data_IF_208566885219
#
_entry.id   IF_208566885219
#
_cell.length_a   1.000
_cell.length_b   1.000
_cell.length_c   1.000
_cell.angle_alpha   90.00
_cell.angle_beta   90.00
_cell.angle_gamma   90.00
#
_symmetry.space_group_name_H-M   'P 1'
#
loop_
_entity.id
_entity.type
_entity.pdbx_description
1 polymer ?
#
# COMPACT_ATOMS: atom_id res chain seq x y z
N UNK A 1 -10.00 -3.23 -35.90
CA UNK A 1 -9.41 -3.48 -34.17
C UNK A 1 -10.20 -2.89 -32.91
N UNK A 2 -10.43 -3.39 -32.18
CA UNK A 2 -11.88 -2.73 -31.04
C UNK A 2 -12.82 -1.58 -31.74
N UNK A 3 -12.52 -0.65 -32.21
CA UNK A 3 -13.30 0.61 -32.63
C UNK A 3 -14.62 0.02 -33.54
N UNK A 4 -14.69 -1.15 -34.30
CA UNK A 4 -15.31 -1.76 -34.75
C UNK A 4 -16.61 -2.60 -33.91
N UNK A 5 -16.43 -2.97 -32.57
CA UNK A 5 -16.57 -3.71 -31.83
C UNK A 5 -17.04 -2.81 -30.15
N UNK A 6 -16.76 -1.78 -29.92
CA UNK A 6 -16.31 -0.87 -28.90
C UNK A 6 -15.93 0.58 -29.32
N UNK A 7 -16.80 1.49 -28.61
CA UNK A 7 -16.63 2.80 -28.88
C UNK A 7 -15.06 3.15 -28.13
N UNK A 8 -15.16 2.81 -27.17
CA UNK A 8 -13.67 3.17 -26.41
C UNK A 8 -12.48 1.67 -26.51
N UNK A 9 -11.34 1.95 -26.37
CA UNK A 9 -10.25 0.62 -25.92
C UNK A 9 -10.38 0.41 -24.82
N UNK A 10 -11.35 0.81 -23.55
CA UNK A 10 -11.73 0.72 -22.33
C UNK A 10 -12.67 -0.21 -21.74
N UNK A 11 -13.67 0.09 -22.76
CA UNK A 11 -14.66 -0.70 -23.20
C UNK A 11 -14.45 -1.98 -23.65
N UNK A 12 -13.56 -1.84 -24.49
CA UNK A 12 -13.26 -3.25 -25.09
C UNK A 12 -12.28 -4.29 -23.78
N UNK A 13 -11.01 -3.46 -22.89
CA UNK A 13 -10.53 -4.06 -22.15
C UNK A 13 -11.62 -4.74 -20.82
N UNK A 14 -12.70 -3.92 -20.75
CA UNK A 14 -13.14 -4.83 -19.66
C UNK A 14 -14.32 -5.32 -19.76
N UNK A 15 -14.71 -5.70 -21.53
CA UNK A 15 -15.87 -6.42 -21.82
C UNK A 15 -14.90 -7.95 -22.22
N UNK A 16 -13.40 -7.79 -22.36
CA UNK A 16 -12.52 -9.27 -23.13
C UNK A 16 -11.77 -9.39 -22.07
N UNK A 17 -11.70 -8.85 -21.14
CA UNK A 17 -10.29 -9.06 -19.90
C UNK A 17 -10.97 -8.90 -18.43
N UNK A 18 -12.02 -8.10 -18.35
CA UNK A 18 -12.66 -7.95 -17.23
C UNK A 18 -11.99 -6.87 -16.61
N UNK A 19 -10.71 -6.05 -17.31
CA UNK A 19 -9.56 -5.41 -16.93
C UNK A 19 -10.90 -3.65 -15.98
N UNK A 20 -10.73 -3.37 -14.89
CA UNK A 20 -10.54 -2.02 -14.80
C UNK A 20 -10.06 -1.12 -15.26
N UNK A 21 -10.17 0.56 -15.48
CA UNK A 21 -9.69 1.16 -15.80
C UNK A 21 -8.11 0.99 -15.24
N UNK A 22 -8.26 1.09 -14.09
CA UNK A 22 -6.73 1.07 -13.00
C UNK A 22 -6.18 0.39 -13.84
N UNK A 23 -6.57 -1.22 -13.41
CA UNK A 23 -5.98 -2.41 -13.97
C UNK A 23 -5.07 -2.23 -15.33
N UNK A 24 -5.63 -1.51 -16.40
CA UNK A 24 -4.96 -1.32 -17.53
C UNK A 24 -4.19 -0.20 -17.05
N UNK A 25 -3.92 0.68 -16.74
CA UNK A 25 -3.44 1.95 -16.63
C UNK A 25 -2.21 1.77 -15.75
N UNK A 26 -2.25 0.67 -14.92
CA UNK A 26 -0.90 -0.11 -14.10
C UNK A 26 -0.57 -1.12 -14.94
N UNK A 27 -1.07 -1.65 -15.98
CA UNK A 27 -0.07 -3.07 -16.61
C UNK A 27 0.52 -2.47 -17.94
N UNK A 28 0.07 -0.73 -18.47
CA UNK A 28 0.78 0.01 -19.34
C UNK A 28 1.52 0.71 -18.43
N UNK A 29 1.67 1.48 -17.14
CA UNK A 29 2.97 1.62 -16.74
C UNK A 29 4.09 0.49 -15.94
N UNK A 30 3.46 -0.27 -16.06
CA UNK A 30 4.03 -1.57 -15.83
C UNK A 30 5.28 -1.97 -17.02
N UNK A 31 4.72 -1.93 -18.36
CA UNK A 31 5.37 -2.34 -19.52
C UNK A 31 6.14 -1.45 -19.78
N UNK A 32 5.85 0.12 -20.18
CA UNK A 32 6.87 1.38 -19.44
C UNK A 32 8.07 1.22 -19.04
N UNK A 33 8.19 0.59 -17.67
CA UNK A 33 9.09 0.75 -16.44
C UNK A 33 9.78 -0.84 -17.53
N UNK A 34 9.50 -2.00 -17.57
CA UNK A 34 10.04 -3.20 -18.36
C UNK A 34 11.16 -2.97 -19.46
N UNK A 35 9.88 -1.96 -20.35
CA UNK A 35 10.99 -1.45 -21.57
C UNK A 35 11.96 -0.72 -21.52
N UNK A 36 12.34 0.22 -20.80
CA UNK A 36 12.96 1.11 -20.01
C UNK A 36 14.25 -0.07 -19.23
N UNK A 37 13.34 -1.03 -18.34
CA UNK A 37 14.74 -1.64 -17.77
C UNK A 37 15.64 -3.02 -18.68
N UNK A 38 14.69 -3.27 -19.61
CA UNK A 38 15.15 -4.30 -20.83
C UNK A 38 16.31 -3.60 -22.05
N UNK A 39 16.16 -2.29 -22.07
CA UNK A 39 16.95 -1.60 -22.45
C UNK A 39 16.77 -1.35 -24.05
N UNK A 40 15.50 -2.13 -24.75
CA UNK A 40 15.48 -2.09 -26.14
C UNK A 40 15.98 -0.75 -26.49
N UNK A 41 16.55 -0.29 -28.05
CA UNK A 41 17.54 0.58 -28.34
C UNK A 41 16.86 1.46 -29.04
N UNK A 42 17.15 3.06 -29.07
CA UNK A 42 17.21 3.22 -30.16
C UNK A 42 18.26 2.65 -31.17
N UNK A 43 17.45 2.89 -32.41
CA UNK A 43 17.79 2.04 -33.50
C UNK A 43 19.56 1.67 -34.26
N UNK A 44 20.12 2.22 -33.28
CA UNK A 44 22.10 2.26 -33.52
C UNK A 44 22.57 1.93 -32.67
N UNK A 45 22.43 0.81 -31.63
CA UNK A 45 23.76 0.25 -30.81
C UNK A 45 22.81 -1.07 -30.32
N UNK A 46 23.46 -1.92 -30.74
CA UNK A 46 22.96 -3.64 -29.90
C UNK A 46 24.22 -3.26 -28.48
N UNK A 47 23.76 -3.34 -27.41
CA UNK A 47 23.77 -2.95 -25.97
C UNK A 47 23.37 -4.51 -25.07
N UNK A 48 24.21 -4.74 -24.22
CA UNK A 48 23.66 -6.30 -23.93
C UNK A 48 22.61 -5.33 -23.05
N UNK A 49 21.60 -6.68 -22.06
CA UNK A 49 20.27 -5.92 -21.91
C UNK A 49 21.00 -5.56 -20.30
N UNK A 50 20.75 -4.12 -20.18
CA UNK A 50 21.17 -2.99 -18.91
C UNK A 50 20.86 -3.62 -17.32
N UNK A 51 19.84 -4.53 -17.74
CA UNK A 51 19.76 -5.43 -16.27
C UNK A 51 19.07 -7.03 -16.88
N UNK A 52 20.08 -8.00 -16.15
CA UNK A 52 19.81 -9.41 -16.60
C UNK A 52 18.17 -9.74 -15.50
N UNK A 53 18.24 -8.94 -14.59
CA UNK A 53 16.36 -9.43 -14.10
C UNK A 53 15.34 -8.43 -14.31
N UNK A 54 14.53 -8.92 -15.18
CA UNK A 54 13.08 -8.11 -15.15
C UNK A 54 12.20 -8.21 -14.00
N UNK A 55 11.28 -7.36 -13.98
CA UNK A 55 10.65 -7.54 -12.57
C UNK A 55 9.18 -8.53 -13.48
N UNK A 56 8.92 -9.42 -12.68
CA UNK A 56 7.76 -10.37 -12.91
C UNK A 56 6.39 -9.94 -12.40
N UNK A 57 6.72 -8.61 -12.01
CA UNK A 57 4.91 -8.37 -11.12
C UNK A 57 4.90 -6.99 -12.03
N UNK A 58 3.52 -6.56 -12.16
CA UNK A 58 3.19 -5.58 -11.85
C UNK A 58 3.75 -4.46 -10.80
N UNK A 59 2.83 -5.24 -9.70
CA UNK A 59 3.20 -4.19 -7.97
C UNK A 59 4.76 -4.13 -8.11
N UNK A 60 5.70 -4.70 -8.75
CA UNK A 60 7.54 -4.02 -8.62
C UNK A 60 7.31 -2.91 -9.46
N UNK A 61 6.99 -2.93 -10.91
CA UNK A 61 6.83 -1.63 -11.75
C UNK A 61 6.36 -0.86 -11.00
N UNK A 62 5.31 -0.73 -10.35
CA UNK A 62 4.38 0.26 -9.81
C UNK A 62 4.90 2.33 -9.18
N UNK A 63 5.70 1.91 -8.46
CA UNK A 63 6.51 2.62 -7.37
C UNK A 63 7.64 2.93 -8.71
N UNK A 64 7.85 2.71 -9.78
CA UNK A 64 8.85 3.21 -10.53
C UNK A 64 8.53 3.88 -11.64
N UNK A 65 6.90 3.55 -12.03
CA UNK A 65 6.35 4.85 -12.80
C UNK A 65 6.32 6.00 -12.63
N UNK A 66 6.90 6.65 -11.19
CA UNK A 66 6.56 7.88 -10.91
C UNK A 66 8.03 8.84 -11.02
N UNK A 67 9.00 7.84 -10.98
CA UNK A 67 10.57 8.25 -11.04
C UNK A 67 10.67 8.53 -13.08
N UNK A 68 11.91 9.27 -13.20
CA UNK A 68 12.57 9.29 -14.22
C UNK A 68 13.35 8.02 -15.14
N UNK A 69 13.69 7.82 -16.11
CA UNK A 69 13.79 6.78 -16.54
C UNK A 69 15.51 6.25 -16.48
N UNK A 70 15.96 6.92 -16.30
CA UNK A 70 17.60 7.03 -15.38
C UNK A 70 17.77 6.59 -14.37
N UNK A 71 16.52 6.81 -13.29
CA UNK A 71 16.73 6.87 -11.56
C UNK A 71 15.69 5.39 -10.87
N UNK A 72 14.80 5.03 -12.56
CA UNK A 72 14.24 3.66 -12.41
C UNK A 72 15.29 2.61 -12.72
N UNK A 73 16.23 3.07 -13.74
CA UNK A 73 17.33 1.77 -14.08
C UNK A 73 18.38 1.34 -12.66
N UNK A 74 18.82 2.80 -11.62
CA UNK A 74 19.44 2.77 -10.78
C UNK A 74 18.73 1.97 -9.48
N UNK A 75 17.74 2.13 -9.07
CA UNK A 75 16.90 1.64 -8.04
C UNK A 75 16.68 0.16 -8.49
N UNK A 76 16.33 -0.45 -9.41
CA UNK A 76 16.11 -1.34 -9.88
C UNK A 76 17.44 -2.04 -9.71
N UNK A 77 18.33 -1.77 -10.13
CA UNK A 77 19.80 -2.57 -9.90
C UNK A 77 19.88 -2.64 -8.92
N UNK A 78 20.00 -1.62 -7.75
CA UNK A 78 20.44 -1.64 -6.02
C UNK A 78 18.92 -2.05 -5.34
N UNK A 79 17.67 -2.41 -6.40
CA UNK A 79 16.78 -3.44 -5.29
C UNK A 79 17.11 -4.99 -5.41
N UNK A 80 17.97 -4.95 -6.74
CA UNK A 80 18.12 -6.80 -7.23
C UNK A 80 19.24 -7.02 -6.21
N UNK A 81 20.51 -5.66 -6.16
CA UNK A 81 21.83 -6.27 -5.50
C UNK A 81 21.29 -6.28 -3.71
N UNK A 82 20.37 -5.86 -3.32
CA UNK A 82 19.60 -5.72 -2.03
C UNK A 82 18.74 -7.32 -1.71
N UNK A 83 18.49 -8.14 -2.95
CA UNK A 83 18.49 -9.08 -2.68
C UNK A 83 19.09 -9.91 -3.19
N UNK A 84 20.21 -10.21 -3.57
CA UNK A 84 20.77 -11.01 -3.55
C UNK A 84 21.17 -11.72 -5.08
N UNK A 85 20.79 -10.82 -6.34
CA UNK A 85 20.54 -11.28 -7.44
C UNK A 85 19.23 -12.04 -7.56
N UNK A 86 18.39 -12.10 -6.88
CA UNK A 86 17.00 -12.50 -6.96
C UNK A 86 15.86 -11.43 -7.43
N UNK A 87 14.73 -11.67 -7.89
CA UNK A 87 13.63 -10.87 -8.28
C UNK A 87 13.63 -9.93 -7.23
N UNK A 88 13.36 -8.76 -6.61
CA UNK A 88 13.18 -8.21 -5.41
C UNK A 88 11.46 -8.09 -5.45
N UNK A 89 11.29 -7.85 -4.22
CA UNK A 89 9.78 -7.60 -3.89
C UNK A 89 9.02 -6.19 -4.13
N UNK A 90 7.96 -5.99 -4.31
CA UNK A 90 7.46 -4.73 -4.73
C UNK A 90 8.00 -3.78 -3.29
N UNK A 91 7.17 -4.79 -2.50
CA UNK A 91 7.98 -3.63 -1.34
C UNK A 91 9.31 -3.06 -1.24
N UNK A 92 10.12 -4.12 -1.63
CA UNK A 92 11.41 -3.40 -1.44
C UNK A 92 11.79 -2.34 -2.33
N UNK A 93 11.42 -2.39 -3.54
CA UNK A 93 11.65 -1.40 -4.51
C UNK A 93 10.83 -0.23 -4.19
N UNK A 94 9.36 -0.27 -3.45
CA UNK A 94 8.82 1.20 -2.98
C UNK A 94 9.61 1.68 -2.02
N UNK A 95 10.40 1.07 -0.70
CA UNK A 95 11.09 1.49 0.06
C UNK A 95 12.38 2.15 -0.46
N UNK A 96 13.14 1.94 -1.33
CA UNK A 96 14.42 2.20 -2.13
C UNK A 96 13.51 3.55 -2.83
N UNK A 97 12.48 3.59 -3.73
CA UNK A 97 11.43 4.87 -3.94
C UNK A 97 11.89 5.66 -3.22
N UNK A 98 11.20 5.65 -1.87
CA UNK A 98 10.22 6.11 -0.69
C UNK A 98 11.72 6.69 0.22
N UNK A 99 12.93 6.42 -0.05
CA UNK A 99 13.88 6.85 0.52
C UNK A 99 14.65 8.34 -0.33
N UNK A 100 14.80 7.88 -1.85
CA UNK A 100 14.94 8.66 -2.36
C UNK A 100 14.28 10.20 -3.04
N UNK A 101 12.86 9.87 -3.02
CA UNK A 101 11.97 10.57 -2.73
C UNK A 101 12.17 11.58 -1.69
N UNK A 102 12.46 11.11 -0.46
CA UNK A 102 13.17 11.45 1.28
C UNK A 102 13.74 12.42 1.14
N UNK A 103 14.93 11.96 0.21
CA UNK A 103 16.18 12.61 0.28
C UNK A 103 16.39 13.97 -0.65
N UNK A 104 15.40 13.86 -1.62
CA UNK A 104 14.81 15.10 -2.70
C UNK A 104 13.93 15.93 -1.91
N UNK A 105 13.19 15.59 -0.89
CA UNK A 105 12.33 16.38 -0.44
C UNK A 105 13.80 17.12 1.15
N UNK A 106 14.36 16.46 1.85
CA UNK A 106 15.36 17.09 2.29
C UNK A 106 15.91 18.26 1.74
N UNK A 107 16.72 18.24 0.78
CA UNK A 107 17.05 19.09 -0.26
C UNK A 107 16.24 20.77 -0.37
N UNK A 108 15.34 20.10 -0.73
CA UNK A 108 14.17 21.45 -0.94
C UNK A 108 13.55 21.88 0.40
N UNK A 109 13.66 21.26 2.02
CA UNK A 109 12.68 21.90 3.10
C UNK A 109 14.17 22.80 3.61
N UNK A 110 14.61 23.80 2.86
CA UNK A 110 14.82 24.77 3.59
C UNK A 110 14.37 25.99 3.35
N UNK A 111 12.94 26.36 3.14
CA UNK A 111 12.02 27.52 3.50
C UNK A 111 10.92 27.37 3.30
N UNK A 112 10.19 27.07 4.83
CA UNK A 112 8.52 27.36 5.73
C UNK A 112 9.08 25.80 6.08
N UNK A 113 9.07 26.49 7.60
CA UNK A 113 9.07 25.58 9.03
C UNK A 113 6.94 25.46 8.27
N UNK A 114 6.53 24.00 7.92
CA UNK A 114 5.30 23.40 8.25
C UNK A 114 5.09 22.62 9.20
N UNK A 115 4.45 22.42 10.30
CA UNK A 115 4.27 21.96 11.40
C UNK A 115 3.78 20.49 10.85
N UNK A 116 4.77 19.48 11.55
CA UNK A 116 3.79 17.87 11.45
C UNK A 116 2.53 17.92 11.67
N UNK A 117 1.98 17.65 10.74
CA UNK A 117 0.17 17.08 10.64
C UNK A 117 0.03 15.19 11.15
N UNK A 118 0.87 15.25 12.42
CA UNK A 118 0.20 14.37 13.25
C UNK A 118 -1.23 14.07 13.22
N UNK A 119 -1.78 13.98 12.15
CA UNK A 119 -3.22 13.18 11.87
C UNK A 119 -3.02 11.68 12.43
N UNK A 120 -3.30 11.89 14.02
CA UNK A 120 -4.02 10.71 14.64
C UNK A 120 -5.61 11.28 14.93
N UNK A 121 -5.93 10.12 13.50
CA UNK A 121 -7.55 10.98 13.56
C UNK A 121 -8.25 11.09 14.45
N UNK A 122 -8.55 12.20 15.43
CA UNK A 122 -9.21 12.38 16.29
C UNK A 122 -10.49 11.46 16.40
N UNK A 123 -10.51 10.21 16.74
CA UNK A 123 -11.71 9.56 16.51
C UNK A 123 -13.03 10.36 17.60
N UNK A 124 -14.26 10.67 17.47
CA UNK A 124 -14.86 11.57 17.67
C UNK A 124 -15.49 10.49 18.73
N UNK A 125 -15.94 10.79 19.85
CA UNK A 125 -16.67 9.86 20.73
C UNK A 125 -18.42 9.62 20.14
N UNK A 126 -18.64 8.23 19.87
CA UNK A 126 -19.57 7.72 19.09
C UNK A 126 -19.52 6.67 18.22
N UNK A 127 -20.68 5.82 17.95
CA UNK A 127 -20.76 5.10 17.09
C UNK A 127 -20.09 5.29 15.52
N UNK A 128 -18.78 4.60 15.33
CA UNK A 128 -18.30 4.72 14.15
C UNK A 128 -18.41 3.71 13.04
N UNK A 129 -19.56 4.12 11.91
CA UNK A 129 -20.28 2.87 10.86
C UNK A 129 -18.78 2.89 9.54
N UNK A 130 -18.22 1.57 9.23
CA UNK A 130 -17.63 1.55 8.54
C UNK A 130 -17.74 0.30 7.47
N UNK A 131 -18.38 0.83 6.48
CA UNK A 131 -19.17 0.15 5.39
C UNK A 131 -17.65 -0.89 4.93
N UNK A 132 -18.21 -2.56 5.08
CA UNK A 132 -17.89 -3.87 5.05
C UNK A 132 -16.30 -3.83 6.20
N UNK A 133 -16.19 -3.51 7.00
CA UNK A 133 -15.85 -3.86 8.61
C UNK A 133 -17.01 -3.61 9.78
N UNK A 134 -18.19 -3.30 9.56
CA UNK A 134 -18.73 -2.87 10.69
C UNK A 134 -19.38 -1.91 11.62
N UNK A 135 -19.63 -2.28 12.43
CA UNK A 135 -19.66 -1.28 13.78
C UNK A 135 -18.76 -1.19 14.28
N UNK A 136 -17.66 0.05 14.66
CA UNK A 136 -16.24 0.00 15.28
C UNK A 136 -16.61 1.24 16.46
N UNK A 137 -16.90 0.87 17.60
CA UNK A 137 -17.14 1.35 18.54
C UNK A 137 -15.53 1.98 19.20
N UNK A 138 -15.83 3.02 20.15
CA UNK A 138 -13.71 3.44 20.27
C UNK A 138 -15.08 4.56 21.65
N UNK A 139 -14.55 4.11 22.72
CA UNK A 139 -15.51 4.43 23.78
C UNK A 139 -13.54 5.09 24.66
N UNK A 140 -13.84 6.04 25.13
CA UNK A 140 -13.39 6.46 26.03
C UNK A 140 -13.47 5.90 27.75
N UNK A 141 -12.70 5.08 27.95
CA UNK A 141 -12.89 4.74 29.17
C UNK A 141 -11.84 5.24 30.38
N UNK A 142 -12.30 5.74 31.58
CA UNK A 142 -10.88 6.45 32.42
C UNK A 142 -10.09 4.94 32.82
N UNK A 143 -9.06 5.13 32.90
CA UNK A 143 -7.53 4.45 33.25
C UNK A 143 -8.32 3.36 34.20
N UNK A 144 -8.64 3.56 35.24
CA UNK A 144 -8.84 2.63 36.80
C UNK A 144 -9.99 1.96 35.77
N UNK A 145 -11.09 2.04 34.96
CA UNK A 145 -11.98 1.34 34.60
C UNK A 145 -11.49 -0.07 33.36
N UNK A 146 -10.31 0.67 32.69
CA UNK A 146 -9.38 0.22 32.03
C UNK A 146 -8.80 -1.07 32.56
N UNK A 147 -8.04 -1.00 33.68
CA UNK A 147 -7.61 -1.66 34.16
C UNK A 147 -8.15 -3.03 35.01
N UNK A 148 -9.29 -2.65 35.30
CA UNK A 148 -10.90 -3.30 35.86
C UNK A 148 -10.75 -4.44 34.56
N UNK A 149 -11.16 -3.95 33.48
CA UNK A 149 -11.50 -5.06 32.45
C UNK A 149 -10.41 -5.39 31.77
N UNK A 150 -9.37 -5.00 31.85
CA UNK A 150 -8.01 -5.90 31.77
C UNK A 150 -7.63 -6.63 32.16
N UNK A 151 -7.93 -6.64 33.60
CA UNK A 151 -7.59 -7.46 34.95
C UNK A 151 -9.09 -9.34 34.75
N UNK A 152 -10.08 -8.46 34.44
CA UNK A 152 -11.40 -9.19 34.33
C UNK A 152 -10.75 -10.06 33.33
N UNK A 153 -10.36 -9.55 31.88
CA UNK A 153 -9.95 -10.31 30.42
C UNK A 153 -9.14 -11.37 30.79
N UNK A 154 -7.72 -10.93 31.74
CA UNK A 154 -7.00 -11.94 32.14
C UNK A 154 -7.81 -13.18 32.77
N UNK A 155 -8.16 -12.81 33.77
CA UNK A 155 -9.54 -13.29 34.66
C UNK A 155 -10.21 -14.72 34.09
N UNK A 156 -10.46 -14.19 33.28
CA UNK A 156 -11.93 -15.20 32.33
C UNK A 156 -10.91 -15.88 30.56
N UNK A 157 -9.57 -15.68 30.91
CA UNK A 157 -8.69 -16.34 29.63
C UNK A 157 -9.28 -15.53 28.03
N UNK A 158 -9.97 -14.74 28.27
CA UNK A 158 -10.05 -14.13 26.83
C UNK A 158 -9.03 -13.24 26.27
N UNK A 159 -8.63 -13.64 24.78
CA UNK A 159 -7.90 -12.92 24.05
C UNK A 159 -7.93 -11.28 23.69
N UNK A 160 -9.12 -11.04 24.07
CA UNK A 160 -9.32 -9.25 23.38
C UNK A 160 -10.05 -8.78 24.70
N UNK A 161 -9.99 -7.47 24.96
CA UNK A 161 -10.82 -6.51 26.02
C UNK A 161 -12.34 -6.54 25.39
N UNK A 162 -12.70 -6.67 24.26
CA UNK A 162 -13.79 -6.79 23.85
C UNK A 162 -14.82 -8.03 23.69
N UNK A 163 -13.93 -9.12 23.95
CA UNK A 163 -14.47 -10.40 24.10
C UNK A 163 -14.56 -10.46 25.51
N UNK A 164 -13.89 -9.75 26.53
CA UNK A 164 -14.03 -9.77 27.83
C UNK A 164 -15.64 -8.76 28.41
N UNK A 165 -15.56 -7.33 27.69
CA UNK A 165 -16.48 -6.99 27.82
C UNK A 165 -17.90 -7.22 27.54
N UNK A 166 -18.06 -7.78 26.22
CA UNK A 166 -19.32 -8.67 25.41
C UNK A 166 -19.45 -9.97 27.07
N UNK A 167 -18.82 -10.71 27.42
CA UNK A 167 -19.24 -11.32 28.86
C UNK A 167 -19.57 -10.45 29.30
N UNK A 168 -19.35 -9.23 30.40
CA UNK A 168 -19.86 -8.46 31.39
C UNK A 168 -21.50 -7.79 30.62
N UNK A 169 -21.55 -7.66 29.83
CA UNK A 169 -22.82 -7.01 29.42
C UNK A 169 -24.03 -8.55 29.41
N UNK A 170 -23.49 -9.61 28.58
CA UNK A 170 -23.77 -10.81 28.92
C UNK A 170 -24.68 -11.56 30.24
N UNK A 171 -23.59 -11.18 31.26
CA UNK A 171 -24.41 -11.35 32.39
C UNK A 171 -24.93 -10.39 33.18
N UNK A 172 -24.86 -8.75 32.72
CA UNK A 172 -25.71 -7.91 33.48
C UNK A 172 -27.18 -8.28 32.82
N UNK A 173 -27.09 -8.56 31.59
CA UNK A 173 -28.71 -8.46 31.13
C UNK A 173 -29.30 -10.00 31.33
N UNK A 174 -28.36 -10.86 31.77
CA UNK A 174 -29.16 -11.95 32.07
C UNK A 174 -29.23 -12.31 34.07
N UNK A 175 -28.97 -10.95 34.69
CA UNK A 175 -29.18 -11.16 36.19
C UNK A 175 -28.82 -11.67 37.20
N UNK A 176 -27.46 -12.01 36.68
CA UNK A 176 -26.42 -12.52 37.58
C UNK A 176 -24.95 -11.68 38.33
N UNK A 177 -25.35 -10.50 38.42
CA UNK A 177 -24.81 -9.61 39.22
C UNK A 177 -25.75 -8.82 40.68
#
# INVERSE_FOLDING_TARGET
>A
MYRSTHKTFKEYCQDRFGFTRRRSDYLIGAAEVVDNLSGEPEPKQKREPLVLILPTSERQCRPLTKLEPEQQREIWREAVESSKGKVPSGKVVADLVAKIQGKSNLKQQQVSSGTKNENHKQLNEGINYKQGMGCEFYVRVSQETWEKLNKYAEYIGTATLNGAVARLLNEVNHGVI
#
